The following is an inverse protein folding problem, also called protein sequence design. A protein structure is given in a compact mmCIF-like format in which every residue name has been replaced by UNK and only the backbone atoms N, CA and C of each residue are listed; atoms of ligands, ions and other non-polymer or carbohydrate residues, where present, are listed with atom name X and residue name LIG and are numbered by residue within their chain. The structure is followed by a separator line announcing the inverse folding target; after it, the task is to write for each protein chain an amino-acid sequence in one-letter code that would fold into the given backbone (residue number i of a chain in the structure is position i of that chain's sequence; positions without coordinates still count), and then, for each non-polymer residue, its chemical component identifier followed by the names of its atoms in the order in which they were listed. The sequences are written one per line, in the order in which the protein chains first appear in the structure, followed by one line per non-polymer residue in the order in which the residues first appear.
data_IF_660935130045
#
_entry.id   IF_660935130045
#
_cell.length_a   1.000
_cell.length_b   1.000
_cell.length_c   1.000
_cell.angle_alpha   90.00
_cell.angle_beta   90.00
_cell.angle_gamma   90.00
#
_symmetry.space_group_name_H-M   'P 1'
#
loop_
_entity.id
_entity.type
_entity.pdbx_description
1 polymer ?
#
# COMPACT_ATOMS: atom_id res chain seq x y z
N UNK A 1 -8.40 -6.59 -21.10
CA UNK A 1 -9.76 -6.74 -20.73
C UNK A 1 -10.30 -5.21 -20.08
N UNK A 2 -9.61 -4.64 -19.54
CA UNK A 2 -9.99 -3.25 -19.24
C UNK A 2 -10.44 -2.48 -19.55
N UNK A 3 -9.15 -2.57 -21.16
CA UNK A 3 -9.49 -1.15 -22.16
C UNK A 3 -10.71 -1.49 -22.84
N UNK A 4 -11.05 -2.51 -23.36
CA UNK A 4 -12.60 -3.54 -24.28
C UNK A 4 -13.44 -2.78 -23.12
N UNK A 5 -13.46 -2.87 -21.86
CA UNK A 5 -14.85 -3.05 -21.42
C UNK A 5 -14.68 -0.70 -20.83
N UNK A 6 -13.80 -0.44 -20.94
CA UNK A 6 -13.72 1.19 -21.01
C UNK A 6 -14.62 1.87 -22.46
N UNK A 7 -13.60 0.74 -23.50
CA UNK A 7 -14.39 1.17 -25.11
C UNK A 7 -15.85 1.30 -25.14
N UNK A 8 -16.31 0.03 -24.70
CA UNK A 8 -17.95 -0.64 -24.66
C UNK A 8 -18.58 0.19 -23.55
N UNK A 9 -17.98 0.89 -22.65
CA UNK A 9 -18.84 1.31 -21.33
C UNK A 9 -19.52 0.08 -20.45
N UNK A 10 -19.06 -0.94 -21.00
CA UNK A 10 -19.65 -2.00 -20.01
C UNK A 10 -18.89 -2.95 -19.52
N UNK A 11 -19.37 -4.43 -18.82
CA UNK A 11 -18.43 -5.33 -18.29
C UNK A 11 -18.35 -6.21 -18.84
N UNK A 12 -18.96 -6.57 -20.22
CA UNK A 12 -19.47 -7.66 -21.03
C UNK A 12 -18.59 -8.73 -20.23
N UNK A 13 -18.31 -10.01 -20.72
CA UNK A 13 -17.11 -11.09 -20.86
C UNK A 13 -17.01 -11.41 -22.49
N UNK A 14 -15.82 -11.46 -22.69
CA UNK A 14 -14.92 -11.85 -24.30
C UNK A 14 -16.20 -13.92 -24.55
N UNK A 15 -16.72 -13.45 -25.41
CA UNK A 15 -16.92 -14.37 -26.52
C UNK A 15 -15.76 -14.88 -27.04
N UNK A 16 -15.41 -16.67 -26.38
CA UNK A 16 -14.44 -17.25 -27.56
C UNK A 16 -14.73 -17.98 -29.32
N UNK A 17 -14.38 -17.52 -30.03
CA UNK A 17 -14.46 -17.82 -30.87
C UNK A 17 -12.76 -18.21 -31.87
N UNK A 18 -12.99 -19.09 -32.86
CA UNK A 18 -12.08 -19.17 -33.76
C UNK A 18 -11.08 -18.63 -34.20
N UNK A 19 -9.86 -18.78 -34.27
CA UNK A 19 -8.86 -17.75 -35.01
C UNK A 19 -9.59 -17.71 -36.33
N UNK A 20 -9.73 -18.45 -37.68
CA UNK A 20 -10.21 -17.87 -38.62
C UNK A 20 -11.41 -17.40 -39.19
N UNK A 21 -11.81 -17.27 -38.01
CA UNK A 21 -14.07 -16.14 -37.69
C UNK A 21 -13.16 -14.76 -37.45
N UNK A 22 -12.15 -14.94 -36.71
CA UNK A 22 -11.94 -13.40 -37.00
C UNK A 22 -10.58 -12.75 -37.77
N UNK A 23 -10.19 -13.60 -38.74
CA UNK A 23 -9.52 -13.25 -40.06
C UNK A 23 -10.45 -12.95 -41.30
N UNK A 24 -11.71 -13.49 -41.04
CA UNK A 24 -12.68 -13.13 -41.91
C UNK A 24 -13.54 -11.09 -41.87
N UNK A 25 -12.78 -10.51 -40.52
CA UNK A 25 -12.78 -9.25 -40.28
C UNK A 25 -12.10 -8.25 -40.51
N UNK A 26 -11.68 -7.49 -41.26
CA UNK A 26 -11.18 -6.26 -41.81
C UNK A 26 -9.98 -5.47 -40.00
N UNK A 27 -9.08 -5.78 -40.16
CA UNK A 27 -8.43 -5.23 -38.77
C UNK A 27 -7.90 -3.89 -39.17
N UNK A 28 -8.10 -3.22 -37.39
CA UNK A 28 -8.10 -2.36 -37.19
C UNK A 28 -6.69 -1.79 -36.64
N UNK A 29 -6.10 -0.99 -36.31
CA UNK A 29 -5.27 -0.02 -35.56
C UNK A 29 -5.19 -0.79 -34.08
N UNK A 30 -4.01 -1.72 -33.23
CA UNK A 30 -4.21 -1.54 -31.81
C UNK A 30 -4.82 -0.65 -31.08
N UNK A 31 -5.61 -0.54 -29.78
CA UNK A 31 -6.30 0.49 -29.21
C UNK A 31 -6.44 0.10 -27.71
N UNK A 32 -6.35 1.02 -26.63
CA UNK A 32 -6.66 0.39 -25.09
C UNK A 32 -5.22 1.67 -24.24
N UNK A 33 -5.05 1.29 -23.16
CA UNK A 33 -4.81 1.79 -22.44
C UNK A 33 -3.27 0.58 -21.70
N UNK A 34 -1.91 0.87 -22.60
CA UNK A 34 -0.73 0.57 -22.29
C UNK A 34 -0.78 0.26 -20.37
N UNK A 35 -0.09 -0.54 -19.84
CA UNK A 35 -0.05 -0.50 -18.39
C UNK A 35 -1.02 -0.71 -17.88
N UNK A 36 -2.39 -0.69 -18.44
CA UNK A 36 -3.35 -0.29 -17.54
C UNK A 36 -3.70 -2.12 -16.90
N UNK A 37 -3.96 -2.80 -15.76
CA UNK A 37 -4.22 -4.07 -15.61
C UNK A 37 -5.09 -4.92 -16.32
N UNK A 38 -4.95 -6.10 -16.79
CA UNK A 38 -5.49 -6.91 -17.06
C UNK A 38 -6.85 -7.20 -17.35
N UNK A 39 -7.40 -6.69 -16.00
CA UNK A 39 -8.72 -6.90 -15.25
C UNK A 39 -9.20 -6.51 -13.73
N UNK A 40 -10.08 -5.94 -13.35
CA UNK A 40 -10.07 -5.00 -12.16
C UNK A 40 -10.67 -5.98 -11.17
N UNK A 41 -10.56 -7.52 -10.45
CA UNK A 41 -11.22 -7.83 -9.69
C UNK A 41 -11.01 -7.28 -8.41
N UNK A 42 -11.74 -7.02 -7.65
CA UNK A 42 -11.85 -6.37 -6.31
C UNK A 42 -11.79 -8.05 -4.96
N UNK A 43 -11.15 -7.44 -3.97
CA UNK A 43 -11.71 -8.92 -3.13
C UNK A 43 -12.99 -8.70 -2.62
N UNK A 44 -13.67 -9.66 -1.72
CA UNK A 44 -14.91 -10.16 -1.29
C UNK A 44 -15.03 -9.69 0.23
N UNK A 45 -13.99 -9.01 0.77
CA UNK A 45 -13.48 -8.92 2.28
C UNK A 45 -14.04 -7.45 2.15
N UNK A 46 -15.04 -7.13 3.02
CA UNK A 46 -15.86 -5.71 3.20
C UNK A 46 -14.65 -5.28 4.37
N UNK A 47 -13.38 -5.57 4.70
CA UNK A 47 -12.70 -5.09 6.05
C UNK A 47 -12.13 -3.79 5.05
N UNK A 48 -11.69 -2.56 5.14
CA UNK A 48 -10.85 -1.90 4.40
C UNK A 48 -10.11 -1.40 5.66
N UNK A 49 -8.72 -2.22 5.53
CA UNK A 49 -7.74 -1.72 6.79
C UNK A 49 -6.37 -1.34 5.48
N UNK A 50 -5.60 -0.25 6.23
CA UNK A 50 -4.83 0.07 5.46
C UNK A 50 -3.36 0.23 6.80
N UNK A 51 -2.23 -0.15 6.74
CA UNK A 51 -1.42 0.24 7.49
C UNK A 51 -0.58 -0.31 7.16
N UNK A 52 0.75 1.50 7.90
CA UNK A 52 2.07 1.62 7.37
C UNK A 52 3.06 1.26 8.43
N UNK A 53 3.96 0.36 8.32
CA UNK A 53 5.02 -0.25 8.59
C UNK A 53 6.65 0.04 8.45
N UNK A 54 7.20 1.01 8.95
CA UNK A 54 8.47 1.20 9.24
C UNK A 54 9.34 -0.03 10.05
N UNK A 55 10.33 -0.68 9.33
CA UNK A 55 11.60 -1.36 9.71
C UNK A 55 12.80 -0.53 9.86
N UNK A 56 13.30 -0.21 11.02
CA UNK A 56 14.48 0.38 11.08
C UNK A 56 15.37 -0.71 11.37
N UNK A 57 16.78 -0.54 10.36
CA UNK A 57 17.42 -1.69 10.14
C UNK A 57 19.10 -1.11 10.66
N UNK A 58 19.55 -1.49 11.83
CA UNK A 58 20.70 -1.36 12.60
C UNK A 58 20.67 0.04 13.01
N UNK A 59 19.38 0.30 14.19
CA UNK A 59 19.35 1.70 14.74
C UNK A 59 20.39 1.93 15.62
N UNK A 60 21.51 1.15 16.00
CA UNK A 60 22.21 1.64 16.09
C UNK A 60 23.55 2.92 15.89
N UNK A 61 23.77 2.34 14.60
CA UNK A 61 24.66 2.42 13.24
C UNK A 61 24.66 4.29 12.96
N UNK A 62 25.78 4.36 12.64
CA UNK A 62 25.57 6.25 12.34
C UNK A 62 24.80 6.44 11.13
N UNK A 63 24.49 5.89 10.55
CA UNK A 63 23.64 5.26 9.22
C UNK A 63 22.76 4.20 9.19
N UNK A 64 21.30 4.51 10.40
CA UNK A 64 20.51 3.34 10.19
C UNK A 64 19.48 3.74 8.84
N UNK A 65 18.80 2.48 8.50
CA UNK A 65 18.04 2.37 6.79
C UNK A 65 16.28 2.30 7.46
N UNK A 66 15.92 2.68 6.99
CA UNK A 66 14.24 2.40 7.12
C UNK A 66 13.93 2.34 5.56
N UNK A 67 12.81 0.86 5.96
CA UNK A 67 12.31 -0.34 4.69
C UNK A 67 10.38 -0.12 5.92
N UNK A 68 10.25 0.70 4.82
CA UNK A 68 8.72 1.14 5.16
C UNK A 68 7.63 0.16 4.15
N UNK A 69 6.19 -0.55 4.40
CA UNK A 69 5.62 -1.40 4.06
C UNK A 69 3.86 -1.01 4.08
N UNK A 70 3.31 -1.10 2.85
CA UNK A 70 1.91 -1.49 3.63
C UNK A 70 1.10 -2.26 2.93
N UNK A 71 0.57 -2.53 3.95
CA UNK A 71 -0.43 -3.92 4.29
C UNK A 71 -1.67 -3.36 4.14
N UNK A 72 -2.65 -3.90 3.07
CA UNK A 72 -4.40 -3.74 2.56
C UNK A 72 -4.81 -5.03 2.80
N UNK A 73 -4.82 -5.88 3.96
CA UNK A 73 -5.08 -6.97 4.00
C UNK A 73 -5.40 -6.93 5.56
N UNK A 74 -6.54 -7.91 6.66
CA UNK A 74 -6.18 -7.64 8.29
C UNK A 74 -5.07 -8.35 8.42
N UNK A 75 -4.76 -7.31 9.66
CA UNK A 75 -3.20 -7.62 10.33
C UNK A 75 -3.40 -8.66 11.31
N UNK A 76 -1.97 -9.38 11.31
CA UNK A 76 -1.71 -11.05 11.93
C UNK A 76 -0.95 -10.62 13.17
N UNK A 77 -1.74 -10.41 14.14
CA UNK A 77 -1.17 -9.73 15.88
C UNK A 77 -0.55 -10.84 16.88
N UNK A 78 0.12 -10.44 17.55
CA UNK A 78 0.76 -11.26 18.81
C UNK A 78 1.24 -10.24 19.68
N UNK A 79 1.90 -11.49 20.54
CA UNK A 79 2.88 -10.49 21.49
C UNK A 79 4.26 -9.91 21.21
N UNK A 80 4.89 -10.30 19.88
CA UNK A 80 5.88 -9.63 19.76
C UNK A 80 5.49 -8.21 18.62
N UNK A 81 4.30 -8.29 17.81
CA UNK A 81 3.97 -6.54 17.58
C UNK A 81 2.48 -7.17 17.50
N UNK A 82 1.87 -6.02 18.50
CA UNK A 82 0.72 -5.31 18.76
C UNK A 82 0.85 -3.79 18.97
N UNK A 83 -0.52 -3.26 19.06
CA UNK A 83 -0.94 -2.19 19.65
C UNK A 83 -0.02 -1.51 20.72
N UNK A 84 0.30 -0.11 20.52
CA UNK A 84 1.20 0.52 21.29
C UNK A 84 0.29 0.67 22.66
N UNK A 85 0.64 0.23 24.17
CA UNK A 85 0.12 0.25 24.95
C UNK A 85 0.22 2.17 25.91
N UNK A 86 -0.63 2.47 26.62
CA UNK A 86 -0.82 3.73 27.12
C UNK A 86 0.58 4.38 27.59
N UNK A 87 1.02 3.06 28.49
CA UNK A 87 2.23 3.73 28.76
C UNK A 87 3.97 3.48 28.18
N UNK A 88 3.74 2.83 26.41
CA UNK A 88 4.45 2.78 26.10
C UNK A 88 4.85 4.69 25.26
N UNK A 89 5.99 4.65 24.72
CA UNK A 89 6.16 5.34 23.61
C UNK A 89 7.72 5.38 22.97
N UNK A 90 7.74 5.86 21.74
CA UNK A 90 8.79 5.88 20.89
C UNK A 90 9.75 6.83 20.73
N UNK A 91 10.90 7.32 20.72
CA UNK A 91 11.54 7.98 20.04
C UNK A 91 12.01 8.24 19.04
N UNK A 92 11.93 9.21 18.27
CA UNK A 92 12.14 8.74 16.79
C UNK A 92 12.74 10.37 16.39
N UNK A 93 13.00 10.34 15.44
CA UNK A 93 14.18 11.15 14.29
C UNK A 93 13.55 11.43 12.79
N UNK A 94 12.99 12.91 13.09
CA UNK A 94 12.38 12.93 10.92
C UNK A 94 12.74 14.17 11.41
N UNK A 95 13.34 14.71 10.05
CA UNK A 95 13.72 15.69 9.03
C UNK A 95 14.87 16.78 10.67
N UNK A 96 15.71 16.88 11.32
CA UNK A 96 16.27 16.94 12.58
C UNK A 96 15.10 17.50 13.64
N UNK A 97 14.24 16.80 13.26
CA UNK A 97 13.48 17.27 14.96
C UNK A 97 13.34 15.73 15.25
N UNK A 98 13.33 15.85 17.27
CA UNK A 98 13.08 14.67 17.57
C UNK A 98 11.09 14.44 18.12
N UNK A 99 10.76 13.57 17.77
CA UNK A 99 9.47 13.11 18.51
C UNK A 99 9.25 12.25 18.85
N UNK A 100 7.80 12.10 20.25
CA UNK A 100 7.67 10.88 20.96
C UNK A 100 6.47 10.55 20.26
N UNK A 101 6.32 9.26 19.53
CA UNK A 101 5.07 8.60 19.19
C UNK A 101 4.67 7.58 20.72
N UNK A 102 3.47 7.70 20.55
CA UNK A 102 2.58 7.51 21.49
C UNK A 102 1.11 6.52 20.49
N UNK A 103 0.58 5.47 21.58
CA UNK A 103 -0.63 5.63 20.88
C UNK A 103 -1.62 6.24 20.46
N UNK A 104 -1.73 7.74 20.17
CA UNK A 104 -2.56 9.02 19.55
C UNK A 104 -1.91 9.59 18.70
N UNK A 105 -0.31 9.21 18.44
CA UNK A 105 0.04 9.59 17.48
C UNK A 105 1.67 10.35 17.70
N UNK A 106 1.91 11.44 17.09
CA UNK A 106 3.48 11.84 17.55
C UNK A 106 3.38 13.53 18.02
N UNK A 107 4.21 13.79 19.13
CA UNK A 107 4.39 14.96 20.08
C UNK A 107 5.72 15.16 19.71
N UNK A 108 5.62 16.96 19.39
CA UNK A 108 7.30 16.85 19.22
C UNK A 108 7.96 17.30 21.11
N UNK A 109 9.10 16.75 20.57
CA UNK A 109 9.78 17.23 21.83
C UNK A 109 11.06 18.07 21.64
N UNK A 110 11.58 18.85 22.37
CA UNK A 110 13.30 19.10 22.41
C UNK A 110 13.85 18.19 23.45
N UNK A 111 14.98 17.46 23.40
CA UNK A 111 15.82 16.37 23.92
C UNK A 111 16.64 17.69 24.63
N UNK A 112 17.22 18.96 24.50
CA UNK A 112 17.65 19.56 25.31
C UNK A 112 17.34 20.42 26.50
N UNK A 113 16.04 20.29 26.44
CA UNK A 113 15.32 20.62 27.87
C UNK A 113 15.17 19.45 28.83
N UNK A 114 16.15 19.67 29.67
CA UNK A 114 16.67 18.34 30.33
C UNK A 114 16.41 19.15 31.61
N UNK A 115 15.30 18.10 32.72
CA UNK A 115 14.83 19.05 34.22
C UNK A 115 16.34 19.17 34.83
N UNK A 116 16.79 19.73 35.98
CA UNK A 116 17.93 19.89 36.79
C UNK A 116 17.49 19.64 38.47
#
# INVERSE_FOLDING_TARGET
LTSARLILGDGRTPVSVKSEELDKMPKGQPVGIPGAPYATPVSSSPDSQWTLCDTVVKPDSVAPTVESSVLVTPLATDLSVNGMRPEHGMLVSFKDQNWLVTATGRHLIDMADRAV
#
